data_IF_646207885908
#
_entry.id   IF_646207885908
#
_cell.length_a   1.000
_cell.length_b   1.000
_cell.length_c   1.000
_cell.angle_alpha   90.00
_cell.angle_beta   90.00
_cell.angle_gamma   90.00
#
_symmetry.space_group_name_H-M   'P 1'
#
loop_
_entity.id
_entity.type
_entity.pdbx_description
1 polymer ?
#
# COMPACT_ATOMS: atom_id res chain seq x y z
N UNK A 1 -16.92 -6.25 13.82
CA UNK A 1 -16.43 -4.58 14.14
C UNK A 1 -16.21 -3.96 12.90
N UNK A 2 -16.24 -3.35 12.22
CA UNK A 2 -15.94 -2.56 10.78
C UNK A 2 -14.82 -1.99 10.86
N UNK A 3 -13.81 -1.90 10.05
CA UNK A 3 -12.89 -1.42 9.37
C UNK A 3 -12.41 -0.79 8.06
N UNK A 4 -12.21 1.00 8.39
CA UNK A 4 -12.02 1.35 7.31
C UNK A 4 -10.65 1.47 7.02
N UNK A 5 -10.00 -0.08 5.93
CA UNK A 5 -8.51 -0.57 5.71
C UNK A 5 -7.95 0.34 5.22
N UNK A 6 -8.20 1.57 4.03
CA UNK A 6 -7.47 2.75 3.50
C UNK A 6 -6.91 3.59 4.70
N UNK A 7 -7.97 4.16 5.75
CA UNK A 7 -7.25 4.90 6.56
C UNK A 7 -6.08 4.34 7.62
N UNK A 8 -6.47 2.95 8.51
CA UNK A 8 -5.18 2.45 9.07
C UNK A 8 -4.13 2.58 8.06
N UNK A 9 -3.99 1.82 6.49
CA UNK A 9 -3.47 2.11 6.17
C UNK A 9 -2.01 3.17 5.95
N UNK A 10 -2.85 4.42 5.66
CA UNK A 10 -2.35 5.76 5.56
C UNK A 10 -1.66 5.79 7.01
N UNK A 11 -2.13 5.68 7.85
CA UNK A 11 -2.18 5.86 9.39
C UNK A 11 -1.08 5.23 9.53
N UNK A 12 -0.47 3.79 9.14
CA UNK A 12 0.92 2.99 9.37
C UNK A 12 2.06 3.51 8.62
N UNK A 13 1.28 3.69 7.13
CA UNK A 13 2.47 4.35 6.29
C UNK A 13 3.25 5.93 7.26
N UNK A 14 2.60 6.82 7.58
CA UNK A 14 2.64 7.67 8.28
C UNK A 14 3.52 7.51 9.17
N UNK A 15 3.10 6.49 10.10
CA UNK A 15 4.17 5.52 11.47
C UNK A 15 5.30 5.34 10.20
N UNK A 16 5.48 4.94 9.47
CA UNK A 16 6.92 4.07 8.83
C UNK A 16 7.53 5.71 8.21
N UNK A 17 6.56 7.07 8.02
CA UNK A 17 7.51 8.23 7.75
C UNK A 17 8.20 8.46 8.58
N UNK A 18 7.37 8.35 10.07
CA UNK A 18 8.28 8.30 11.32
C UNK A 18 9.42 7.69 11.57
N UNK A 19 9.97 6.78 11.26
CA UNK A 19 10.44 5.47 11.77
C UNK A 19 11.41 5.31 12.97
N UNK A 20 12.41 6.49 13.06
CA UNK A 20 13.16 6.69 14.00
C UNK A 20 12.42 6.92 15.40
N UNK A 21 11.80 7.12 15.52
CA UNK A 21 10.29 7.44 16.89
C UNK A 21 9.09 6.49 17.25
N UNK A 22 9.38 5.50 16.36
CA UNK A 22 8.39 4.80 16.30
C UNK A 22 8.76 3.10 16.81
N UNK A 23 8.52 2.53 18.25
CA UNK A 23 8.91 1.13 18.04
C UNK A 23 8.06 0.44 17.80
N UNK A 24 6.77 0.23 17.80
CA UNK A 24 5.63 -0.19 17.41
C UNK A 24 5.62 -0.53 16.07
N UNK A 25 6.33 -0.20 15.09
CA UNK A 25 6.16 -0.32 13.41
C UNK A 25 5.97 -2.04 13.32
N UNK A 26 6.68 -2.85 13.84
CA UNK A 26 6.93 -4.22 13.21
C UNK A 26 5.51 -4.57 13.44
N UNK A 27 4.99 -4.32 14.70
CA UNK A 27 3.27 -4.68 15.16
C UNK A 27 2.08 -4.24 14.01
N UNK A 28 2.53 -2.89 13.95
CA UNK A 28 1.46 -2.64 12.81
C UNK A 28 1.35 -2.92 11.66
N UNK A 29 2.74 -3.22 11.41
CA UNK A 29 2.40 -3.81 9.60
C UNK A 29 2.38 -5.37 9.69
N UNK A 30 2.17 -5.90 10.73
CA UNK A 30 1.62 -7.22 10.69
C UNK A 30 0.08 -7.49 10.96
N UNK A 31 -0.42 -6.42 12.01
CA UNK A 31 -1.95 -5.56 11.79
C UNK A 31 -2.31 -5.60 10.59
N UNK A 32 -1.39 -4.66 10.02
CA UNK A 32 -1.91 -3.64 8.36
C UNK A 32 -1.85 -5.51 7.81
N UNK A 33 -0.77 -6.15 7.44
CA UNK A 33 -0.82 -7.47 6.85
C UNK A 33 -2.29 -8.39 6.63
N UNK A 34 -2.77 -8.74 7.80
CA UNK A 34 -3.65 -9.36 7.83
C UNK A 34 -5.32 -8.49 7.54
N UNK A 35 -4.89 -6.92 7.77
CA UNK A 35 -6.12 -6.93 7.08
C UNK A 35 -6.45 -6.79 5.76
N UNK A 36 -4.58 -6.48 4.77
CA UNK A 36 -5.37 -6.78 3.51
C UNK A 36 -5.44 -7.89 2.95
N UNK A 37 -4.98 -8.93 4.11
CA UNK A 37 -5.77 -10.27 3.87
C UNK A 37 -7.15 -10.25 3.61
N UNK A 38 -7.62 -9.77 4.66
CA UNK A 38 -8.96 -10.25 4.59
C UNK A 38 -9.86 -8.87 3.74
N UNK A 39 -9.14 -7.97 3.17
CA UNK A 39 -9.61 -6.98 2.25
C UNK A 39 -9.87 -7.64 0.98
N UNK A 40 -9.06 -8.26 1.26
CA UNK A 40 -8.77 -9.64 -0.49
C UNK A 40 -9.76 -10.46 -0.47
N UNK A 41 -9.69 -11.11 0.83
CA UNK A 41 -10.76 -12.43 1.01
C UNK A 41 -12.95 -12.01 0.56
N UNK A 42 -12.59 -10.80 1.57
CA UNK A 42 -13.71 -9.83 1.61
C UNK A 42 -14.44 -9.23 -0.24
N UNK A 43 -13.56 -9.18 -0.69
CA UNK A 43 -13.29 -8.39 -1.71
C UNK A 43 -13.71 -6.84 -1.73
N UNK A 44 -13.70 -6.26 -0.84
CA UNK A 44 -14.11 -5.41 0.08
C UNK A 44 -12.81 -4.33 0.70
N UNK A 45 -12.98 -2.88 0.42
CA UNK A 45 -12.07 -2.31 1.58
C UNK A 45 -12.09 -1.20 2.79
N UNK A 46 -13.88 -1.77 2.95
CA UNK A 46 -14.26 -1.43 4.05
C UNK A 46 -14.51 -2.92 4.41
N UNK A 47 -14.11 -3.76 5.70
CA UNK A 47 -13.95 -4.74 5.83
C UNK A 47 -15.11 -5.31 7.30
N UNK A 48 -15.66 -6.49 7.62
CA UNK A 48 -15.99 -6.55 9.08
C UNK A 48 -15.17 -8.05 9.29
N UNK A 49 -14.59 -7.51 10.96
CA UNK A 49 -13.82 -8.86 11.39
C UNK A 49 -14.77 -9.09 12.88
N UNK A 50 -14.46 -10.15 13.61
CA UNK A 50 -14.77 -10.64 14.21
C UNK A 50 -14.66 -9.69 15.40
N UNK A 51 -15.43 -9.96 16.74
CA UNK A 51 -14.76 -8.87 18.09
C UNK A 51 -13.86 -9.69 18.24
N UNK A 52 -12.78 -8.83 19.11
CA UNK A 52 -11.39 -9.08 19.72
C UNK A 52 -10.68 -9.65 19.00
N UNK A 53 -10.62 -9.29 17.34
CA UNK A 53 -9.28 -9.71 16.13
C UNK A 53 -8.61 -8.52 16.00
N UNK A 54 -8.93 -6.95 16.60
CA UNK A 54 -8.13 -6.27 16.67
C UNK A 54 -7.55 -6.53 17.72
N UNK A 55 -6.21 -6.13 18.52
CA UNK A 55 -5.39 -6.19 19.91
C UNK A 55 -6.15 -5.00 20.69
N UNK A 56 -6.10 -5.27 21.79
CA UNK A 56 -6.80 -4.08 23.03
C UNK A 56 -6.19 -2.74 22.68
N UNK A 57 -4.78 -3.15 22.61
CA UNK A 57 -3.81 -1.96 22.54
C UNK A 57 -4.11 -0.73 21.25
N UNK A 58 -4.86 -1.50 19.88
CA UNK A 58 -5.02 -1.13 19.19
C UNK A 58 -6.29 -0.87 18.81
N UNK A 59 -6.65 -1.10 19.61
CA UNK A 59 -8.72 -1.14 19.38
C UNK A 59 -9.04 0.66 19.20
N UNK A 60 -8.45 1.54 19.79
CA UNK A 60 -8.77 2.97 20.15
C UNK A 60 -8.70 3.65 19.06
N UNK A 61 -7.26 3.21 18.32
CA UNK A 61 -6.49 3.64 17.06
C UNK A 61 -7.17 3.54 16.10
N UNK A 62 -7.95 2.20 16.00
CA UNK A 62 -8.40 1.52 15.10
C UNK A 62 -9.77 2.22 14.26
N UNK A 63 -10.71 2.02 15.96
CA UNK A 63 -11.75 2.90 15.90
C UNK A 63 -11.84 4.10 15.39
N UNK A 64 -10.85 4.82 15.92
CA UNK A 64 -10.94 6.41 15.47
C UNK A 64 -10.37 6.42 14.16
N UNK A 65 -9.56 5.75 13.63
CA UNK A 65 -8.96 5.90 12.36
C UNK A 65 -10.23 5.66 11.35
N UNK A 66 -10.89 4.37 11.65
CA UNK A 66 -12.18 3.76 10.72
C UNK A 66 -13.23 5.25 10.99
N UNK A 67 -13.70 5.77 11.97
CA UNK A 67 -14.73 6.90 12.06
C UNK A 67 -13.87 7.85 11.17
N UNK A 68 -12.99 8.18 10.80
CA UNK A 68 -12.44 9.31 10.76
C UNK A 68 -12.01 9.08 8.93
N UNK A 69 -12.14 7.69 8.38
CA UNK A 69 -12.79 7.28 7.00
C UNK A 69 -13.70 7.33 6.59
N UNK A 70 -14.88 7.28 7.76
CA UNK A 70 -15.89 7.06 7.33
C UNK A 70 -16.39 8.71 7.18
N UNK A 71 -16.18 9.56 7.80
CA UNK A 71 -16.20 11.16 8.25
C UNK A 71 -15.65 11.76 6.64
N UNK A 72 -14.52 10.98 5.94
CA UNK A 72 -13.85 11.51 4.95
C UNK A 72 -15.03 11.16 3.59
N UNK A 73 -15.18 9.77 3.75
CA UNK A 73 -16.28 9.56 2.91
C UNK A 73 -17.89 10.43 2.05
N UNK A 74 -17.90 10.80 3.56
CA UNK A 74 -19.24 11.10 3.94
C UNK A 74 -19.05 12.71 3.33
N UNK A 75 -17.95 13.31 3.49
CA UNK A 75 -17.45 15.13 3.09
C UNK A 75 -17.29 15.00 1.75
N UNK A 76 -16.72 14.09 1.21
CA UNK A 76 -16.05 13.87 -0.14
C UNK A 76 -16.72 13.74 -1.14
N UNK A 77 -18.11 13.23 -0.63
CA UNK A 77 -19.11 12.61 -1.77
C UNK A 77 -18.65 11.17 -2.38
N UNK A 78 -17.61 10.35 -2.25
CA UNK A 78 -16.97 9.23 -2.68
C UNK A 78 -17.78 8.25 -3.02
N UNK A 79 -18.17 7.79 -4.40
CA UNK A 79 -19.35 6.55 -4.41
C UNK A 79 -18.96 5.46 -3.48
N UNK A 80 -20.32 4.90 -3.10
CA UNK A 80 -20.19 4.10 -2.07
C UNK A 80 -19.48 2.76 -2.56
N UNK A 81 -19.32 2.38 -3.87
CA UNK A 81 -18.37 1.61 -4.01
C UNK A 81 -17.10 0.65 -3.41
N UNK A 82 -17.71 0.11 -1.91
CA UNK A 82 -16.32 -0.35 -1.33
C UNK A 82 -16.26 -1.85 -1.66
N UNK A 83 -16.26 -2.57 -3.04
CA UNK A 83 -15.96 -3.27 -3.69
C UNK A 83 -15.29 -2.91 -4.62
N UNK A 84 -13.86 -4.30 -4.70
CA UNK A 84 -12.47 -4.29 -5.07
C UNK A 84 -12.76 -4.47 -6.34
N UNK A 85 -12.81 -3.42 -7.18
CA UNK A 85 -12.59 -3.84 -9.14
C UNK A 85 -11.21 -4.52 -9.47
N UNK A 86 -11.25 -4.79 -10.69
CA UNK A 86 -9.60 -5.63 -11.07
C UNK A 86 -8.82 -4.56 -10.93
N UNK A 87 -8.79 -3.43 -11.13
CA UNK A 87 -7.52 -2.41 -11.26
C UNK A 87 -7.74 -1.65 -9.24
N UNK A 88 -8.67 -1.71 -8.79
CA UNK A 88 -8.23 -2.25 -6.70
C UNK A 88 -7.38 -3.18 -6.79
N UNK A 89 -7.87 -4.17 -7.03
CA UNK A 89 -6.91 -5.63 -6.91
C UNK A 89 -5.49 -5.70 -7.11
N UNK A 90 -5.47 -5.24 -8.12
CA UNK A 90 -4.09 -4.91 -8.46
C UNK A 90 -3.46 -4.14 -7.65
N UNK A 91 -3.68 -2.62 -7.30
CA UNK A 91 -3.53 -1.85 -6.12
C UNK A 91 -3.03 -2.51 -4.83
N UNK A 92 -4.21 -3.37 -4.31
CA UNK A 92 -4.10 -3.94 -3.19
C UNK A 92 -3.04 -5.14 -2.86
N UNK A 93 -2.70 -5.95 -4.21
CA UNK A 93 -1.69 -6.57 -4.34
C UNK A 93 -0.07 -5.91 -4.29
N UNK A 94 0.01 -5.14 -4.92
CA UNK A 94 1.32 -4.18 -4.73
C UNK A 94 1.21 -3.68 -3.33
N UNK A 95 0.22 -3.15 -2.49
CA UNK A 95 0.23 -3.32 -1.25
C UNK A 95 0.41 -4.08 0.02
N UNK A 96 0.28 -5.22 -0.67
CA UNK A 96 0.86 -6.52 0.41
C UNK A 96 2.61 -6.59 0.41
N UNK A 97 2.95 -7.00 -1.02
CA UNK A 97 4.11 -6.87 -1.22
C UNK A 97 4.80 -5.59 -0.42
N UNK A 98 4.62 -4.23 -0.54
CA UNK A 98 5.10 -3.11 0.39
C UNK A 98 4.82 -3.05 1.29
N UNK A 99 3.57 -3.95 2.09
CA UNK A 99 3.79 -4.17 3.50
C UNK A 99 5.19 -5.39 4.33
N UNK A 100 5.02 -6.21 3.61
CA UNK A 100 5.77 -7.10 3.72
C UNK A 100 7.51 -6.97 3.52
N UNK A 101 7.46 -6.23 2.45
CA UNK A 101 9.18 -5.57 2.16
C UNK A 101 9.49 -4.48 3.29
N UNK A 102 8.43 -3.49 3.58
CA UNK A 102 8.64 -2.56 5.07
C UNK A 102 9.04 -3.26 6.21
N UNK A 103 8.19 -4.41 6.53
CA UNK A 103 8.42 -5.22 7.84
C UNK A 103 9.67 -5.97 7.56
N UNK A 104 9.84 -6.33 6.29
CA UNK A 104 11.65 -6.80 6.67
C UNK A 104 12.60 -5.61 6.22
N UNK A 105 12.17 -4.54 5.46
CA UNK A 105 13.52 -3.34 6.15
C UNK A 105 13.49 -3.02 7.39
N UNK A 106 12.48 -3.08 8.17
CA UNK A 106 12.56 -2.66 9.39
C UNK A 106 13.46 -3.64 10.16
N UNK A 107 13.10 -4.93 10.40
CA UNK A 107 13.62 -6.04 10.53
C UNK A 107 14.81 -5.91 10.43
N UNK A 108 16.13 -5.76 9.38
CA UNK A 108 17.07 -5.78 9.45
C UNK A 108 17.51 -4.10 9.55
N UNK A 109 16.87 -3.62 10.43
CA UNK A 109 17.46 -2.18 10.78
C UNK A 109 17.49 -0.73 8.85
N UNK A 110 16.81 -1.26 8.33
CA UNK A 110 16.68 -0.48 6.55
C UNK A 110 15.81 1.16 6.70
N UNK A 111 15.86 1.73 8.00
CA UNK A 111 15.20 2.57 8.44
C UNK A 111 15.10 4.10 7.61
N UNK A 112 15.74 4.00 6.68
CA UNK A 112 16.28 5.49 6.04
C UNK A 112 14.94 4.67 4.84
N UNK A 113 15.09 3.53 4.13
CA UNK A 113 14.05 3.04 3.01
C UNK A 113 12.39 3.04 3.44
N UNK A 114 12.43 2.21 4.52
CA UNK A 114 11.20 2.30 5.50
C UNK A 114 10.42 4.01 5.48
N UNK A 115 11.42 5.15 6.02
CA UNK A 115 10.54 5.90 5.92
C UNK A 115 10.23 6.46 4.77
N UNK A 116 11.51 6.33 3.37
CA UNK A 116 11.62 6.82 2.66
C UNK A 116 9.81 6.15 1.71
N UNK A 117 9.66 4.98 1.41
CA UNK A 117 8.60 3.98 1.10
C UNK A 117 7.08 4.77 2.16
N UNK A 118 7.30 4.92 3.30
CA UNK A 118 6.02 5.24 4.12
C UNK A 118 5.98 6.50 3.58
N UNK A 119 6.60 7.53 3.69
CA UNK A 119 6.47 9.07 2.76
C UNK A 119 5.91 8.98 1.72
N UNK A 120 5.65 7.82 0.75
CA UNK A 120 5.49 7.47 -0.93
C UNK A 120 3.70 7.12 -0.47
N UNK A 121 3.64 6.29 0.16
CA UNK A 121 2.29 5.67 0.55
C UNK A 121 1.18 6.12 1.22
N UNK A 122 1.89 7.23 1.78
CA UNK A 122 1.16 7.77 3.24
C UNK A 122 -0.44 8.19 2.43
N UNK A 123 -0.64 8.45 0.69
CA UNK A 123 -1.91 8.55 0.06
C UNK A 123 -2.98 7.51 -0.13
N UNK A 124 -2.80 6.25 0.34
CA UNK A 124 -3.16 4.99 -0.16
C UNK A 124 -4.82 5.42 -0.06
N UNK A 125 -5.93 6.06 1.11
CA UNK A 125 -7.25 6.45 1.38
C UNK A 125 -7.19 6.92 0.20
N UNK A 126 -7.02 7.67 -0.18
CA UNK A 126 -7.17 8.85 -1.85
C UNK A 126 -7.25 7.58 -2.95
N UNK A 127 -6.19 7.05 -2.87
CA UNK A 127 -5.77 6.39 -4.22
C UNK A 127 -6.78 4.96 -4.34
N UNK A 128 -7.38 4.68 -3.08
CA UNK A 128 -8.23 3.07 -3.18
C UNK A 128 -9.67 3.30 -3.06
N UNK A 129 -10.23 4.75 -3.08
CA UNK A 129 -11.36 5.43 -2.89
C UNK A 129 -11.79 5.90 -4.47
N UNK A 130 -9.92 6.73 -5.35
CA UNK A 130 -10.95 7.38 -6.60
C UNK A 130 -11.21 5.91 -7.39
N UNK A 131 -12.22 6.87 -8.29
CA UNK A 131 -12.72 5.70 -9.58
C UNK A 131 -11.46 5.39 -10.14
N UNK A 132 -11.79 3.99 -10.67
CA UNK A 132 -10.79 3.66 -11.91
C UNK A 132 -10.89 4.91 -13.00
N UNK A 133 -9.96 4.72 -12.97
CA UNK A 133 -9.57 5.97 -14.02
C UNK A 133 -8.69 5.22 -15.70
N UNK A 134 -9.71 5.05 -16.75
CA UNK A 134 -9.20 4.76 -17.82
C UNK A 134 -8.15 5.28 -18.49
N UNK A 135 -7.04 4.58 -18.48
CA UNK A 135 -5.68 4.80 -19.23
C UNK A 135 -4.68 5.75 -18.73
N UNK A 136 -5.02 5.39 -17.38
CA UNK A 136 -4.09 6.67 -16.59
C UNK A 136 -3.30 4.86 -15.87
N UNK A 137 -2.61 5.10 -15.77
CA UNK A 137 -1.86 3.25 -15.29
C UNK A 137 -1.34 4.18 -13.72
N UNK A 138 -2.41 4.04 -12.85
CA UNK A 138 -2.29 4.41 -11.33
C UNK A 138 -1.26 4.20 -10.67
N UNK A 139 -1.13 1.84 -11.33
CA UNK A 139 0.00 1.30 -10.59
C UNK A 139 1.27 1.54 -11.56
N UNK A 140 1.18 2.49 -12.46
CA UNK A 140 2.72 3.29 -12.96
C UNK A 140 2.84 4.39 -11.63
N UNK A 141 2.07 4.96 -10.73
CA UNK A 141 2.32 6.15 -10.23
C UNK A 141 2.92 5.60 -8.87
N UNK A 142 2.59 4.34 -8.12
CA UNK A 142 3.51 3.63 -7.21
C UNK A 142 4.43 2.72 -7.59
N UNK A 143 4.93 2.46 -8.92
CA UNK A 143 5.63 1.92 -9.10
C UNK A 143 7.24 3.08 -9.34
N UNK A 144 6.64 4.28 -9.72
CA UNK A 144 8.11 5.38 -9.32
C UNK A 144 7.85 5.87 -8.12
N UNK A 145 7.13 5.72 -7.28
CA UNK A 145 7.80 5.76 -5.79
C UNK A 145 8.97 4.36 -5.22
N UNK A 146 8.46 3.42 -5.61
CA UNK A 146 9.26 2.51 -5.26
C UNK A 146 10.62 2.32 -6.03
N UNK A 147 11.35 2.94 -7.22
CA UNK A 147 12.37 2.79 -7.76
C UNK A 147 12.97 4.11 -7.32
N UNK A 148 12.74 4.99 -6.06
CA UNK A 148 13.57 5.99 -5.99
C UNK A 148 14.75 4.73 -4.91
N UNK A 149 14.18 3.88 -4.36
CA UNK A 149 14.60 3.06 -3.41
C UNK A 149 15.20 1.58 -3.86
N UNK A 150 15.17 1.50 -4.88
CA UNK A 150 15.26 0.26 -5.66
C UNK A 150 16.35 -1.24 -5.08
N UNK A 151 17.84 -0.33 -4.86
CA UNK A 151 18.68 -1.41 -4.70
C UNK A 151 18.09 -1.82 -3.14
N UNK A 152 17.76 -0.77 -2.24
CA UNK A 152 17.37 -1.46 -0.97
C UNK A 152 16.47 -2.63 -0.99
N UNK A 153 15.48 -2.31 -2.09
CA UNK A 153 14.29 -3.37 -2.36
C UNK A 153 14.88 -5.11 -2.22
N UNK A 154 14.05 -5.73 -2.07
CA UNK A 154 13.97 -7.80 -2.35
C UNK A 154 14.11 -7.89 -3.72
N UNK A 155 14.65 -8.83 -3.80
CA UNK A 155 14.27 -9.50 -5.51
C UNK A 155 12.72 -10.19 -5.36
N UNK A 156 12.09 -10.29 -4.66
CA UNK A 156 10.73 -10.88 -4.51
C UNK A 156 10.01 -9.31 -4.62
N UNK A 157 9.80 -8.23 -4.41
CA UNK A 157 9.63 -7.24 -3.99
C UNK A 157 9.63 -6.28 -6.03
N UNK A 158 10.91 -6.68 -5.97
CA UNK A 158 11.20 -6.25 -7.88
C UNK A 158 10.42 -6.93 -8.57
N UNK A 159 10.12 -7.93 -8.90
CA UNK A 159 9.75 -9.04 -9.09
C UNK A 159 8.21 -9.11 -8.81
N UNK A 160 7.41 -8.80 -8.36
CA UNK A 160 5.97 -8.37 -7.78
C UNK A 160 6.14 -7.36 -8.42
N UNK A 161 6.19 -5.92 -7.87
CA UNK A 161 5.97 -4.73 -8.57
C UNK A 161 6.23 -4.94 -9.95
N UNK A 162 7.50 -5.33 -10.90
CA UNK A 162 7.02 -5.33 -12.21
C UNK A 162 5.85 -6.39 -12.81
N UNK A 163 5.73 -7.06 -11.91
CA UNK A 163 4.71 -8.20 -12.55
C UNK A 163 3.17 -7.40 -12.49
N UNK A 164 2.89 -6.81 -11.15
CA UNK A 164 1.64 -6.36 -11.22
C UNK A 164 1.77 -5.20 -12.44
N UNK A 165 1.87 -4.18 -12.44
CA UNK A 165 2.32 -3.24 -13.62
C UNK A 165 2.42 -3.65 -15.12
N UNK A 166 2.66 -5.32 -15.25
CA UNK A 166 3.07 -5.61 -16.36
C UNK A 166 4.54 -5.39 -17.21
N UNK A 167 5.61 -4.70 -16.12
CA UNK A 167 7.07 -4.49 -16.97
C UNK A 167 7.77 -5.89 -16.68
N UNK A 168 8.96 -6.08 -17.48
CA UNK A 168 10.27 -6.68 -17.85
C UNK A 168 10.87 -6.07 -16.54
N UNK A 169 11.43 -7.59 -15.86
CA UNK A 169 12.01 -6.76 -14.69
C UNK A 169 13.76 -6.38 -15.37
N UNK A 170 14.44 -6.86 -15.90
CA UNK A 170 15.36 -6.62 -16.42
C UNK A 170 15.38 -5.22 -17.68
N UNK A 171 14.47 -5.04 -18.19
CA UNK A 171 14.00 -3.76 -18.55
C UNK A 171 14.42 -2.67 -17.77
N UNK A 172 13.50 -2.83 -16.68
CA UNK A 172 13.12 -1.55 -15.76
C UNK A 172 14.26 -1.47 -15.16
N UNK A 173 15.61 -2.86 -14.44
CA UNK A 173 16.86 -2.25 -13.92
C UNK A 173 18.06 -1.59 -15.08
N UNK A 174 17.69 -1.93 -16.32
CA UNK A 174 18.42 -1.24 -17.17
C UNK A 174 18.05 0.42 -17.27
N UNK A 175 16.42 0.62 -17.39
CA UNK A 175 15.93 1.77 -17.22
C UNK A 175 16.21 2.76 -15.96
N UNK A 176 16.36 1.84 -14.65
CA UNK A 176 16.48 2.82 -13.44
C UNK A 176 17.95 2.95 -13.77
N UNK A 177 19.48 2.26 -14.09
CA UNK A 177 20.40 2.37 -14.42
C UNK A 177 20.90 3.75 -15.61
N UNK A 178 19.97 3.78 -16.49
CA UNK A 178 20.30 4.94 -17.26
C UNK A 178 19.83 6.15 -17.14
N UNK A 179 18.76 6.41 -15.83
CA UNK A 179 18.41 7.61 -15.09
C UNK A 179 17.01 8.02 -15.60
N UNK A 180 16.27 7.03 -16.40
CA UNK A 180 14.60 6.98 -16.01
C UNK A 180 14.19 7.58 -17.85
N UNK A 181 15.01 7.89 -18.82
CA UNK A 181 14.39 8.43 -19.88
C UNK A 181 13.41 7.43 -21.10
N UNK A 182 13.32 5.79 -20.74
CA UNK A 182 12.57 5.63 -21.58
C UNK A 182 12.01 4.22 -21.05
N UNK A 183 10.63 4.40 -20.60
CA UNK A 183 10.41 3.26 -20.69
C UNK A 183 9.41 3.00 -21.50
N UNK A 184 10.14 1.93 -22.83
CA UNK A 184 9.27 1.48 -23.42
C UNK A 184 8.26 0.61 -22.91
N UNK A 185 6.59 0.55 -22.93
CA UNK A 185 6.01 0.15 -22.94
C UNK A 185 5.57 -1.13 -23.63
N UNK A 186 6.22 -2.67 -23.30
CA UNK A 186 5.84 -4.00 -24.00
C UNK A 186 4.59 -3.84 -24.72
N UNK A 187 4.11 -3.82 -25.63
CA UNK A 187 3.04 -3.28 -26.27
C UNK A 187 2.88 -4.54 -26.52
N UNK A 188 1.30 -4.33 -26.23
CA UNK A 188 0.26 -5.34 -26.43
C UNK A 188 0.36 -6.09 -27.73
N UNK A 189 0.57 -7.42 -28.32
CA UNK A 189 -0.01 -8.02 -29.15
C UNK A 189 -1.54 -8.60 -28.64
#
# INVERSE_FOLDING_TARGET
MLIDSPFILAATFQRCRRADSNADIGEVLELVSDILRVVEQQGKVLIDVPEGWVPEKWLTAVRADTQRGLDYMITTKFPDSDVLSPEKRRKVALLRLLVRELHRLWTIGEYPSVRRLGGMFQHIPQWLREPDEPGRDVSMRFFRGITTTWDDLSLEMRKGCCQVVGLDLQAVEEWIKTGGDSIRTAGSK
#
